data_IF_412150834818
#
_entry.id   IF_412150834818
#
_cell.length_a   1.000
_cell.length_b   1.000
_cell.length_c   1.000
_cell.angle_alpha   90.00
_cell.angle_beta   90.00
_cell.angle_gamma   90.00
#
_symmetry.space_group_name_H-M   'P 1'
#
loop_
_entity.id
_entity.type
_entity.pdbx_description
1 polymer ?
#
# COMPACT_ATOMS: atom_id res chain seq x y z
N UNK A 1 -0.46 66.33 -32.21
CA UNK A 1 -0.51 64.51 -32.66
C UNK A 1 -0.10 64.32 -31.57
N UNK A 2 -1.31 63.66 -31.04
CA UNK A 2 -0.80 62.64 -29.88
C UNK A 2 -0.66 61.09 -29.86
N UNK A 3 0.43 60.45 -30.59
CA UNK A 3 0.13 58.73 -30.31
C UNK A 3 -0.29 58.29 -29.02
N UNK A 4 -1.41 57.30 -28.85
CA UNK A 4 -1.45 56.32 -27.61
C UNK A 4 -1.02 55.33 -28.24
N UNK A 5 -0.18 54.60 -27.42
CA UNK A 5 0.18 53.13 -27.35
C UNK A 5 -0.16 52.26 -26.49
N UNK A 6 -1.70 51.49 -26.92
CA UNK A 6 -2.42 50.74 -25.98
C UNK A 6 -1.73 49.73 -25.84
N UNK A 7 -1.52 49.34 -24.80
CA UNK A 7 -0.66 48.10 -24.70
C UNK A 7 -1.46 47.13 -24.01
N UNK A 8 -1.41 45.32 -25.11
CA UNK A 8 -2.14 44.52 -24.92
C UNK A 8 -1.06 43.65 -24.25
N UNK A 9 -2.23 43.70 -22.41
CA UNK A 9 -1.54 42.72 -21.40
C UNK A 9 -2.16 41.33 -21.63
N UNK A 10 -1.19 40.38 -21.79
CA UNK A 10 -1.47 39.02 -22.13
C UNK A 10 -1.55 38.09 -20.94
N UNK A 11 -2.94 38.21 -21.03
CA UNK A 11 -3.13 36.68 -19.69
C UNK A 11 -2.25 35.35 -20.24
N UNK A 12 -1.26 35.03 -20.22
CA UNK A 12 -1.03 33.91 -19.89
C UNK A 12 -1.86 33.06 -18.65
N UNK A 13 -2.62 31.87 -19.22
CA UNK A 13 -3.53 30.91 -19.02
C UNK A 13 -3.24 29.66 -19.14
N UNK A 14 -2.33 29.53 -17.14
CA UNK A 14 -1.70 28.70 -17.38
C UNK A 14 -2.84 27.44 -16.95
N UNK A 15 -2.69 26.73 -18.98
CA UNK A 15 -3.32 25.33 -18.21
C UNK A 15 -3.05 24.43 -18.16
N UNK A 16 -3.71 24.49 -16.68
CA UNK A 16 -3.04 23.03 -16.01
C UNK A 16 -3.44 21.37 -16.76
N UNK A 17 -2.77 20.78 -17.57
CA UNK A 17 -2.89 19.80 -17.94
C UNK A 17 -3.73 18.59 -17.18
N UNK A 18 -4.34 18.38 -17.00
CA UNK A 18 -4.64 17.46 -16.15
C UNK A 18 -4.72 15.73 -16.98
N UNK A 19 -3.46 15.68 -17.16
CA UNK A 19 -2.87 14.42 -17.28
C UNK A 19 -3.21 13.52 -16.27
N UNK A 20 -4.64 12.64 -16.69
CA UNK A 20 -4.92 11.20 -15.92
C UNK A 20 -6.46 11.24 -15.14
N UNK A 21 -7.28 12.36 -16.04
CA UNK A 21 -8.34 11.78 -15.66
C UNK A 21 -9.36 11.43 -16.98
N UNK A 22 -8.90 10.55 -17.55
CA UNK A 22 -9.60 10.01 -18.46
C UNK A 22 -9.86 8.74 -18.56
N UNK A 23 -10.93 8.40 -18.07
CA UNK A 23 -11.73 6.95 -18.24
C UNK A 23 -12.38 6.72 -16.53
N UNK A 24 -12.67 7.96 -15.69
CA UNK A 24 -13.65 7.33 -14.73
C UNK A 24 -14.75 8.09 -15.07
N UNK A 25 -15.78 7.20 -16.13
CA UNK A 25 -17.10 7.41 -15.60
C UNK A 25 -17.57 7.61 -14.36
N UNK A 26 -18.92 8.61 -14.54
CA UNK A 26 -19.55 9.19 -13.34
C UNK A 26 -20.25 8.22 -13.31
N UNK A 27 -19.91 7.21 -12.29
CA UNK A 27 -20.79 6.07 -11.65
C UNK A 27 -21.78 6.86 -11.11
N UNK A 28 -23.01 7.09 -11.92
CA UNK A 28 -24.54 7.00 -11.39
C UNK A 28 -24.86 6.03 -10.19
N UNK A 29 -25.33 6.38 -9.11
CA UNK A 29 -25.64 5.41 -8.12
C UNK A 29 -27.05 4.85 -8.28
N UNK A 30 -26.77 3.05 -8.14
CA UNK A 30 -27.39 2.24 -8.38
C UNK A 30 -28.46 2.73 -7.58
N UNK A 31 -29.66 3.06 -8.35
CA UNK A 31 -31.02 3.03 -7.50
C UNK A 31 -31.49 1.77 -6.98
N UNK A 32 -30.94 1.16 -6.22
CA UNK A 32 -31.06 0.26 -5.16
C UNK A 32 -31.43 1.00 -4.10
N UNK A 33 -32.66 1.26 -3.87
CA UNK A 33 -32.60 1.43 -2.50
C UNK A 33 -32.19 1.03 -1.04
N UNK A 34 -31.38 1.03 -0.48
CA UNK A 34 -30.89 0.74 0.91
C UNK A 34 -31.78 0.73 1.65
N UNK A 35 -32.18 -0.84 2.39
CA UNK A 35 -33.02 -0.43 3.11
C UNK A 35 -33.16 0.47 4.16
N UNK A 36 -34.19 1.06 4.49
CA UNK A 36 -34.33 2.30 5.41
C UNK A 36 -33.36 2.63 6.46
N UNK A 37 -32.90 3.35 7.41
CA UNK A 37 -31.96 3.87 7.96
C UNK A 37 -30.87 2.24 8.21
N UNK A 38 -29.56 2.24 7.50
CA UNK A 38 -28.50 1.42 7.89
C UNK A 38 -27.20 2.06 7.81
N UNK A 39 -26.95 1.07 9.19
CA UNK A 39 -25.20 1.49 9.61
C UNK A 39 -24.21 0.95 8.85
N UNK A 40 -23.11 1.74 8.39
CA UNK A 40 -22.15 0.66 7.36
C UNK A 40 -21.06 1.42 8.78
N UNK A 41 -20.66 0.22 9.28
CA UNK A 41 -19.64 -0.33 10.52
C UNK A 41 -18.04 -0.35 10.00
N UNK A 42 -17.33 0.60 10.18
CA UNK A 42 -15.82 1.06 9.82
C UNK A 42 -14.84 0.41 10.93
N UNK A 43 -13.76 -0.36 10.47
CA UNK A 43 -12.81 -0.44 11.90
C UNK A 43 -11.19 -0.76 10.70
N UNK A 44 -9.67 -0.15 11.46
CA UNK A 44 -9.09 -0.59 11.19
C UNK A 44 -7.87 0.71 11.16
N UNK A 45 -7.16 0.99 10.13
CA UNK A 45 -6.07 2.24 10.33
C UNK A 45 -6.14 3.79 10.48
N UNK A 46 -6.37 4.16 11.88
CA UNK A 46 -6.67 5.55 12.16
C UNK A 46 -5.87 6.64 11.62
N UNK A 47 -4.52 6.30 10.84
CA UNK A 47 -4.22 6.86 10.04
C UNK A 47 -5.10 7.69 8.75
N UNK A 48 -6.20 6.41 8.67
CA UNK A 48 -6.86 6.63 7.46
C UNK A 48 -8.51 7.66 7.62
N UNK A 49 -8.41 8.18 9.06
CA UNK A 49 -9.46 8.70 9.79
C UNK A 49 -9.88 10.37 8.87
N UNK A 50 -9.31 11.11 8.72
CA UNK A 50 -9.13 11.98 7.64
C UNK A 50 -9.77 11.79 6.26
N UNK A 51 -9.41 10.62 5.88
CA UNK A 51 -9.63 10.45 4.29
C UNK A 51 -11.14 9.57 4.29
N UNK A 52 -10.97 8.99 5.46
CA UNK A 52 -12.43 8.33 5.54
C UNK A 52 -13.56 9.27 5.89
N UNK A 53 -13.39 10.56 6.57
CA UNK A 53 -14.45 11.53 6.73
C UNK A 53 -14.85 11.90 5.58
N UNK A 54 -13.78 12.20 4.40
CA UNK A 54 -13.91 13.13 3.63
C UNK A 54 -14.90 11.96 2.27
N UNK A 55 -14.63 10.69 2.75
CA UNK A 55 -15.46 9.48 1.89
C UNK A 55 -16.86 9.67 2.48
N UNK A 56 -17.30 9.64 3.64
CA UNK A 56 -18.68 9.70 4.16
C UNK A 56 -19.43 11.05 4.07
N UNK A 57 -18.51 12.20 3.98
CA UNK A 57 -19.47 13.47 3.86
C UNK A 57 -19.82 13.62 2.35
N UNK A 58 -18.79 13.04 1.82
CA UNK A 58 -19.24 12.61 0.57
C UNK A 58 -20.53 11.95 -0.35
N UNK A 59 -20.30 10.48 0.75
CA UNK A 59 -21.14 9.67 0.40
C UNK A 59 -22.75 9.83 0.84
N UNK A 60 -23.09 10.44 2.08
CA UNK A 60 -23.96 11.34 2.57
C UNK A 60 -24.82 12.43 1.96
N UNK A 61 -23.95 12.89 1.11
CA UNK A 61 -24.95 13.73 -0.44
C UNK A 61 -25.87 12.70 -1.18
N UNK A 62 -25.33 11.40 -1.52
CA UNK A 62 -26.30 10.43 -2.16
C UNK A 62 -27.05 9.80 -1.23
N UNK A 63 -26.98 9.41 -0.03
CA UNK A 63 -27.27 8.16 0.77
C UNK A 63 -27.32 8.89 2.07
N UNK A 64 -28.48 9.83 2.03
CA UNK A 64 -28.12 11.09 3.82
C UNK A 64 -28.91 10.08 4.85
N UNK A 65 -29.58 9.04 4.16
CA UNK A 65 -30.04 8.42 5.50
C UNK A 65 -28.76 7.14 6.21
N UNK A 66 -27.61 6.84 5.67
CA UNK A 66 -26.77 6.03 6.03
C UNK A 66 -26.25 6.62 7.31
N UNK A 67 -26.00 5.79 8.29
CA UNK A 67 -25.06 6.28 9.31
C UNK A 67 -23.58 5.52 9.32
N UNK A 68 -23.04 6.20 9.89
CA UNK A 68 -21.17 5.37 9.83
C UNK A 68 -21.20 5.07 11.25
N UNK A 69 -20.70 3.90 11.49
CA UNK A 69 -20.20 3.91 13.33
C UNK A 69 -18.36 3.28 12.95
N UNK A 70 -17.48 4.06 13.64
CA UNK A 70 -15.98 4.06 13.04
C UNK A 70 -15.18 3.67 14.41
N UNK A 71 -14.48 2.25 14.12
CA UNK A 71 -13.88 2.43 15.03
C UNK A 71 -12.11 2.07 14.49
N UNK A 72 -11.16 2.69 14.10
CA UNK A 72 -9.99 2.98 14.04
C UNK A 72 -9.10 3.31 15.20
N UNK A 73 -8.59 1.82 14.99
CA UNK A 73 -7.56 1.33 16.31
C UNK A 73 -5.78 0.76 15.54
N UNK A 74 -5.77 1.38 14.36
CA UNK A 74 -4.56 0.55 13.99
C UNK A 74 -4.59 -0.71 12.88
N UNK A 75 -4.22 -0.49 11.75
CA UNK A 75 -4.33 -1.64 10.75
C UNK A 75 -4.83 -3.09 11.17
N UNK A 76 -4.02 -3.20 12.35
CA UNK A 76 -4.61 -4.90 12.84
C UNK A 76 -6.11 -4.89 13.20
N UNK A 77 -5.91 -4.04 14.04
CA UNK A 77 -7.84 -3.88 14.39
C UNK A 77 -9.08 -4.20 13.48
N UNK A 78 -8.79 -3.91 11.77
CA UNK A 78 -9.54 -3.91 10.64
C UNK A 78 -9.91 -5.54 10.84
N UNK A 79 -9.11 -6.40 10.71
CA UNK A 79 -9.50 -8.09 10.20
C UNK A 79 -10.33 -8.55 11.51
N UNK A 80 -9.42 -7.89 12.54
CA UNK A 80 -10.31 -8.59 13.96
C UNK A 80 -11.80 -7.98 13.86
N UNK A 81 -12.54 -7.01 13.49
CA UNK A 81 -13.16 -6.11 13.43
C UNK A 81 -14.50 -6.99 12.53
N UNK A 82 -13.83 -7.86 11.38
CA UNK A 82 -14.44 -8.32 10.13
C UNK A 82 -14.66 -9.59 11.00
N UNK A 83 -13.82 -10.77 11.40
CA UNK A 83 -13.88 -11.85 12.26
C UNK A 83 -14.64 -12.07 13.23
N UNK A 84 -14.98 -10.90 14.03
CA UNK A 84 -15.56 -10.69 15.41
C UNK A 84 -17.02 -10.02 14.97
N UNK A 85 -17.19 -9.82 13.38
CA UNK A 85 -18.71 -9.26 12.91
C UNK A 85 -19.11 -7.82 13.55
N UNK A 86 -18.12 -7.00 14.29
CA UNK A 86 -18.39 -5.37 14.42
C UNK A 86 -17.60 -5.06 13.56
N UNK A 87 -17.49 -5.33 12.12
CA UNK A 87 -17.23 -4.37 11.10
C UNK A 87 -17.72 -5.02 9.56
N UNK A 88 -18.44 -3.96 8.96
CA UNK A 88 -18.68 -4.57 7.66
C UNK A 88 -17.31 -4.40 6.60
N UNK A 89 -16.57 -3.33 6.67
CA UNK A 89 -15.40 -2.91 6.05
C UNK A 89 -13.78 -2.70 7.20
N UNK A 90 -13.07 -3.09 6.63
CA UNK A 90 -12.00 -3.24 7.36
C UNK A 90 -10.80 -2.56 6.46
N UNK A 91 -10.59 -1.24 7.14
CA UNK A 91 -9.15 0.02 6.26
C UNK A 91 -7.98 -0.61 6.91
N UNK A 92 -6.99 -0.71 5.72
CA UNK A 92 -6.06 -1.13 6.33
C UNK A 92 -4.25 -0.61 5.06
N UNK A 93 -3.36 0.06 5.98
CA UNK A 93 -2.44 0.79 5.21
C UNK A 93 -1.33 -0.81 4.76
N UNK A 94 -1.66 -2.03 5.18
CA UNK A 94 -0.87 -2.97 4.25
C UNK A 94 -2.06 -4.19 4.03
N UNK A 95 -1.33 -4.93 2.94
CA UNK A 95 -2.22 -6.13 2.42
C UNK A 95 -2.63 -6.73 4.31
N UNK A 96 -3.02 -7.82 3.81
CA UNK A 96 -3.87 -8.37 5.33
C UNK A 96 -2.35 -9.87 5.13
N UNK A 97 -2.07 -9.98 6.12
CA UNK A 97 -1.12 -11.35 6.47
C UNK A 97 -1.72 -12.68 6.33
N UNK A 98 -1.38 -13.77 6.45
CA UNK A 98 -1.81 -15.47 5.88
C UNK A 98 -1.98 -15.54 7.15
N UNK A 99 -2.00 -15.01 8.35
CA UNK A 99 -2.72 -15.37 9.75
C UNK A 99 -4.14 -14.90 9.35
N UNK A 100 -4.26 -13.56 8.97
CA UNK A 100 -5.84 -12.57 9.10
C UNK A 100 -6.34 -13.50 8.17
N UNK A 101 -5.81 -13.86 6.94
CA UNK A 101 -6.74 -14.38 5.94
C UNK A 101 -7.38 -15.67 6.26
N UNK A 102 -6.42 -16.50 7.00
CA UNK A 102 -6.96 -17.55 7.56
C UNK A 102 -8.08 -17.66 8.57
N UNK A 103 -7.95 -17.13 9.51
CA UNK A 103 -8.50 -16.79 10.90
C UNK A 103 -10.18 -16.65 9.96
N UNK A 104 -10.47 -15.38 9.00
CA UNK A 104 -11.39 -15.27 8.47
C UNK A 104 -12.15 -15.97 7.75
N UNK A 105 -11.20 -16.58 6.84
CA UNK A 105 -11.49 -18.18 6.40
C UNK A 105 -12.36 -19.50 7.24
N UNK A 106 -11.35 -19.32 8.54
CA UNK A 106 -11.88 -20.47 9.45
C UNK A 106 -13.08 -20.15 9.58
N UNK A 107 -13.88 -18.68 9.84
CA UNK A 107 -15.17 -18.05 10.54
C UNK A 107 -15.94 -18.29 9.57
N UNK A 108 -15.90 -17.51 8.03
CA UNK A 108 -16.44 -17.49 7.05
C UNK A 108 -16.89 -18.34 6.14
N UNK A 109 -15.68 -19.42 6.36
CA UNK A 109 -15.41 -20.19 5.21
C UNK A 109 -14.96 -19.51 3.46
N UNK A 110 -15.16 -18.38 3.09
CA UNK A 110 -14.25 -16.97 2.52
C UNK A 110 -13.19 -16.70 2.60
N UNK A 111 -12.70 -16.42 1.75
CA UNK A 111 -11.46 -15.66 2.06
C UNK A 111 -11.97 -13.75 1.93
N UNK A 112 -11.65 -13.17 3.04
CA UNK A 112 -11.94 -11.26 2.99
C UNK A 112 -11.68 -10.81 1.12
N UNK A 113 -12.32 -10.60 0.90
CA UNK A 113 -11.98 -9.17 -0.84
C UNK A 113 -11.56 -8.35 -0.38
N UNK A 114 -10.03 -8.47 -0.98
CA UNK A 114 -9.35 -7.01 -1.05
C UNK A 114 -9.26 -6.23 -2.22
N UNK A 115 -9.38 -4.68 -1.76
CA UNK A 115 -10.05 -3.73 -2.65
C UNK A 115 -8.81 -2.88 -2.40
N UNK A 116 -7.79 -2.37 -3.03
CA UNK A 116 -7.30 -0.79 -2.97
C UNK A 116 -7.65 0.42 -3.46
N UNK A 117 -7.89 1.25 -2.47
CA UNK A 117 -9.22 2.23 -2.34
C UNK A 117 -8.15 3.53 -2.30
N UNK A 118 -6.48 3.30 -2.14
CA UNK A 118 -5.74 5.14 -2.63
C UNK A 118 -4.60 4.55 -2.36
N UNK A 119 -3.63 5.16 -2.73
CA UNK A 119 -2.14 5.19 -3.10
C UNK A 119 -1.46 6.26 -1.19
N UNK A 120 -0.60 5.39 -1.03
CA UNK A 120 -0.12 6.18 0.58
C UNK A 120 0.24 7.27 -0.02
N UNK A 121 0.87 8.07 0.81
CA UNK A 121 2.27 9.50 0.49
C UNK A 121 3.07 8.89 0.04
N UNK A 122 3.47 10.44 -0.84
CA UNK A 122 5.15 10.06 -0.97
C UNK A 122 6.00 9.98 -0.23
N UNK A 123 5.68 11.24 0.81
CA UNK A 123 6.45 11.23 1.29
C UNK A 123 6.24 11.72 3.12
N UNK A 124 4.99 11.78 3.33
CA UNK A 124 4.44 11.95 5.11
C UNK A 124 4.13 10.64 5.66
N UNK A 125 5.14 11.16 6.62
CA UNK A 125 5.11 9.73 7.57
C UNK A 125 4.05 9.60 8.29
N UNK A 126 3.68 8.31 8.53
CA UNK A 126 2.28 7.91 8.93
C UNK A 126 0.89 7.92 8.18
N UNK A 127 1.11 7.89 6.68
CA UNK A 127 0.32 7.94 5.73
C UNK A 127 0.58 6.63 4.72
N UNK A 128 1.22 5.94 5.41
CA UNK A 128 1.02 4.61 4.25
C UNK A 128 2.31 5.12 3.29
N UNK A 129 3.34 5.70 4.09
CA UNK A 129 4.25 6.62 2.99
C UNK A 129 5.05 5.32 1.81
N UNK A 130 5.18 5.57 0.35
CA UNK A 130 6.59 4.91 -0.25
C UNK A 130 7.53 5.11 0.46
N UNK A 131 8.46 3.36 0.54
CA UNK A 131 9.19 3.68 0.81
C UNK A 131 10.90 3.94 -0.31
N UNK A 132 11.38 5.35 0.65
CA UNK A 132 12.88 5.39 0.35
C UNK A 132 13.56 4.52 0.92
N UNK A 133 15.05 4.37 0.19
CA UNK A 133 15.87 3.76 0.75
C UNK A 133 16.97 4.78 0.40
N UNK A 134 17.93 4.54 1.52
CA UNK A 134 18.75 5.74 2.00
C UNK A 134 19.67 5.07 1.93
N UNK A 135 21.10 5.70 1.76
CA UNK A 135 22.19 5.50 2.24
C UNK A 135 23.53 6.81 2.37
N UNK A 136 24.05 6.77 2.43
CA UNK A 136 25.01 7.94 3.60
C UNK A 136 25.36 8.83 2.09
N UNK A 137 25.20 9.93 2.03
CA UNK A 137 25.71 11.13 1.24
C UNK A 137 26.94 10.89 0.36
N UNK A 138 28.13 9.92 1.15
CA UNK A 138 29.68 9.49 0.82
C UNK A 138 29.51 8.65 -0.13
N UNK A 139 28.50 7.38 0.18
CA UNK A 139 28.48 6.65 -0.49
C UNK A 139 28.17 6.58 -1.83
N UNK A 140 29.08 6.22 -2.71
CA UNK A 140 28.80 6.74 -4.69
C UNK A 140 27.40 5.01 -4.84
N UNK A 141 26.67 4.64 -4.20
CA UNK A 141 25.86 3.54 -5.00
C UNK A 141 24.33 4.96 -5.26
N UNK A 142 24.03 4.67 -6.68
CA UNK A 142 22.09 5.61 -6.70
C UNK A 142 21.30 4.62 -6.91
N UNK A 143 21.55 3.82 -7.05
CA UNK A 143 20.64 2.95 -7.57
C UNK A 143 20.42 1.39 -7.37
N UNK A 144 19.28 0.67 -6.59
CA UNK A 144 18.82 -0.68 -6.21
C UNK A 144 18.00 -0.78 -6.96
N UNK A 145 18.54 -2.46 -7.38
CA UNK A 145 16.90 -3.36 -7.42
C UNK A 145 15.88 -3.74 -6.12
N UNK A 146 14.45 -4.19 -6.54
CA UNK A 146 14.02 -4.90 -5.28
C UNK A 146 14.24 -5.94 -4.55
N UNK A 147 15.14 -6.76 -5.91
CA UNK A 147 15.60 -8.52 -5.56
C UNK A 147 17.21 -7.87 -5.00
N UNK A 148 17.56 -6.97 -4.96
CA UNK A 148 19.01 -6.39 -4.64
C UNK A 148 18.57 -6.01 -2.96
N UNK A 149 17.33 -5.16 -2.85
CA UNK A 149 17.29 -4.89 -1.30
C UNK A 149 16.57 -6.43 -0.39
N UNK A 150 16.37 -7.32 -0.95
CA UNK A 150 15.93 -8.54 -0.53
C UNK A 150 17.26 -9.40 0.15
N UNK A 151 18.52 -9.06 -0.99
CA UNK A 151 19.47 -9.85 -0.61
C UNK A 151 20.39 -9.20 0.52
N UNK A 152 20.02 -8.02 0.44
CA UNK A 152 20.37 -7.15 1.71
C UNK A 152 19.78 -7.29 3.11
N UNK A 153 18.56 -6.84 2.93
CA UNK A 153 17.69 -6.68 4.56
C UNK A 153 17.00 -8.63 4.41
N UNK A 154 17.17 -9.58 3.56
CA UNK A 154 16.57 -10.67 4.08
C UNK A 154 17.54 -11.22 4.53
N UNK A 155 16.60 -12.84 5.21
CA UNK A 155 17.40 -13.86 5.77
C UNK A 155 17.28 -15.05 4.98
N UNK A 156 17.96 -16.12 5.13
CA UNK A 156 17.90 -17.19 4.09
C UNK A 156 16.50 -17.62 5.04
N UNK A 157 16.09 -18.98 3.60
CA UNK A 157 14.77 -19.55 4.07
C UNK A 157 14.35 -20.69 2.97
N UNK A 158 13.81 -21.30 3.54
CA UNK A 158 13.14 -22.52 3.03
C UNK A 158 12.42 -22.95 1.43
N UNK A 159 11.49 -21.68 1.81
CA UNK A 159 10.56 -21.12 1.00
C UNK A 159 9.13 -19.93 1.37
N UNK A 160 8.39 -19.58 1.09
CA UNK A 160 7.61 -18.65 2.19
C UNK A 160 6.08 -19.18 1.50
N UNK A 161 5.13 -17.68 2.24
CA UNK A 161 3.52 -18.67 2.32
C UNK A 161 2.85 -17.44 0.90
N UNK A 162 2.69 -18.28 0.19
CA UNK A 162 1.94 -17.49 -0.96
C UNK A 162 0.45 -17.71 -0.77
N UNK A 163 -0.60 -16.56 -0.21
CA UNK A 163 -1.82 -16.96 0.22
C UNK A 163 -1.72 -17.96 1.61
N UNK A 164 -1.91 -19.25 1.55
CA UNK A 164 -2.16 -20.74 2.65
C UNK A 164 -1.23 -21.41 1.89
N UNK A 165 -0.75 -21.62 0.79
CA UNK A 165 -0.02 -22.27 0.26
C UNK A 165 1.66 -22.52 0.35
N UNK A 166 2.03 -23.11 0.65
CA UNK A 166 3.73 -23.28 0.64
C UNK A 166 4.32 -23.03 -0.29
N UNK A 167 5.29 -21.94 -0.90
CA UNK A 167 5.32 -21.86 -1.74
C UNK A 167 7.52 -22.12 -2.44
N UNK A 168 7.77 -22.80 -2.33
CA UNK A 168 9.39 -23.69 -2.10
C UNK A 168 10.44 -22.67 -3.32
N UNK A 169 9.40 -22.02 -3.85
CA UNK A 169 10.18 -21.05 -5.07
C UNK A 169 10.52 -19.78 -4.11
N UNK A 170 9.80 -19.25 -3.65
CA UNK A 170 10.24 -18.31 -2.54
C UNK A 170 11.55 -18.57 -1.77
N UNK A 171 12.30 -19.68 -2.34
CA UNK A 171 13.21 -20.12 -1.22
C UNK A 171 14.48 -19.03 -1.32
N UNK A 172 15.45 -18.79 -0.23
CA UNK A 172 16.40 -17.86 -0.81
C UNK A 172 17.98 -18.78 0.44
N UNK A 173 18.40 -18.85 -0.46
CA UNK A 173 19.86 -19.35 0.01
C UNK A 173 21.06 -18.36 0.61
N UNK A 174 22.13 -18.70 0.90
CA UNK A 174 23.35 -17.75 1.65
C UNK A 174 24.25 -16.85 0.56
N UNK A 175 24.21 -17.70 -0.85
CA UNK A 175 24.85 -17.40 -2.19
C UNK A 175 23.79 -16.12 -2.82
N UNK A 176 22.61 -15.60 -2.31
CA UNK A 176 21.90 -14.49 -2.31
C UNK A 176 22.26 -13.18 -1.37
N UNK A 177 22.64 -13.79 -0.58
CA UNK A 177 23.00 -12.73 0.55
C UNK A 177 24.33 -11.55 0.07
N UNK A 178 23.43 -10.40 0.02
CA UNK A 178 24.76 -9.28 -0.52
C UNK A 178 25.19 -8.64 1.22
N UNK A 179 26.32 -8.68 1.20
CA UNK A 179 27.20 -8.54 2.53
C UNK A 179 28.01 -7.46 2.27
N UNK A 180 28.31 -7.16 1.16
CA UNK A 180 29.18 -5.94 0.70
C UNK A 180 28.88 -5.32 -0.59
N UNK A 181 29.40 -4.11 -0.04
CA UNK A 181 29.01 -3.15 -1.54
C UNK A 181 29.53 -3.44 -3.04
N UNK A 182 30.85 -4.22 -2.69
CA UNK A 182 31.36 -4.62 -4.58
C UNK A 182 30.42 -5.64 -4.49
N UNK A 183 29.82 -6.09 -4.03
CA UNK A 183 28.96 -7.68 -4.77
C UNK A 183 27.22 -6.62 -5.38
N UNK A 184 27.21 -5.08 -4.80
CA UNK A 184 26.88 -4.16 -5.96
C UNK A 184 27.31 -3.07 -6.85
N UNK A 185 28.90 -3.91 -7.55
CA UNK A 185 29.44 -3.39 -8.60
C UNK A 185 30.17 -2.27 -7.73
N UNK A 186 30.51 -1.65 -6.84
CA UNK A 186 31.08 -0.71 -6.18
C UNK A 186 32.71 -1.41 -6.36
N UNK A 187 34.03 -0.49 -6.35
CA UNK A 187 34.90 -0.96 -6.64
C UNK A 187 35.94 -0.15 -5.86
N UNK A 188 37.71 -0.31 -5.87
CA UNK A 188 38.58 -0.10 -5.24
C UNK A 188 38.08 0.06 -3.43
N UNK A 189 38.70 0.83 -2.87
CA UNK A 189 38.23 1.00 -1.40
C UNK A 189 36.58 0.61 -0.83
N UNK A 190 35.43 0.44 -1.63
CA UNK A 190 33.81 -0.02 -1.24
C UNK A 190 33.85 -1.58 -1.78
N UNK A 191 34.79 -2.18 -2.39
CA UNK A 191 34.62 -3.60 -2.55
C UNK A 191 34.57 -4.26 -1.81
N UNK A 192 35.17 -4.24 -0.47
CA UNK A 192 35.16 -5.29 0.94
C UNK A 192 34.49 -4.61 2.42
N UNK A 193 34.03 -3.39 2.28
CA UNK A 193 33.49 -2.59 2.78
C UNK A 193 31.99 -3.39 2.87
N UNK A 194 31.93 -3.84 4.40
CA UNK A 194 30.39 -4.50 4.90
C UNK A 194 29.06 -2.98 4.54
N UNK A 195 27.80 -3.85 3.85
CA UNK A 195 26.64 -3.29 4.07
C UNK A 195 26.13 -3.50 5.73
N UNK A 196 26.07 -2.37 6.59
CA UNK A 196 24.97 -2.04 7.67
C UNK A 196 24.09 -2.30 7.35
N UNK A 197 22.58 -2.62 7.35
CA UNK A 197 21.41 -2.69 7.14
C UNK A 197 20.46 -1.85 8.27
N UNK A 198 19.44 -0.64 8.22
CA UNK A 198 19.51 -0.67 9.29
C UNK A 198 17.71 -0.30 9.33
N UNK A 199 16.90 -0.40 10.49
CA UNK A 199 15.11 -0.81 9.90
C UNK A 199 14.50 -0.40 11.16
N UNK A 200 13.61 0.01 11.37
CA UNK A 200 12.59 -0.35 12.80
C UNK A 200 12.79 -1.77 13.59
N UNK A 201 12.57 -1.91 14.75
CA UNK A 201 12.25 -2.99 15.57
C UNK A 201 10.98 -3.82 14.50
N UNK A 202 11.31 -5.55 14.83
CA UNK A 202 10.32 -6.41 14.07
C UNK A 202 9.52 -6.31 14.99
N UNK A 203 8.35 -5.61 15.15
CA UNK A 203 7.66 -5.08 15.83
C UNK A 203 6.21 -5.51 15.48
N UNK A 204 5.98 -6.45 14.31
CA UNK A 204 4.77 -6.64 13.20
C UNK A 204 3.80 -5.80 13.03
N UNK A 205 4.45 -4.24 13.04
CA UNK A 205 3.71 -3.14 12.96
C UNK A 205 3.22 -3.00 11.43
N UNK A 206 2.23 -1.93 11.26
CA UNK A 206 1.94 -1.98 9.15
C UNK A 206 3.25 -2.15 8.58
N UNK A 207 3.57 -0.96 9.04
CA UNK A 207 4.66 -0.65 7.96
C UNK A 207 5.98 -1.15 8.20
N UNK A 208 6.46 -2.35 8.93
CA UNK A 208 7.19 -2.92 8.90
C UNK A 208 6.92 -4.64 8.18
N UNK A 209 5.64 -4.87 8.15
CA UNK A 209 5.47 -6.27 7.36
C UNK A 209 4.78 -6.08 5.95
N UNK A 210 4.32 -4.10 5.39
CA UNK A 210 4.53 -4.07 4.71
C UNK A 210 5.76 -4.22 3.62
N UNK A 211 7.07 -3.69 4.15
CA UNK A 211 8.50 -3.41 3.58
C UNK A 211 8.68 -5.06 3.44
N UNK A 212 8.61 -5.83 4.36
CA UNK A 212 8.91 -6.95 4.43
C UNK A 212 8.09 -8.02 3.79
N UNK A 213 6.60 -7.53 3.47
CA UNK A 213 5.75 -8.51 1.59
C UNK A 213 6.29 -7.72 0.61
N UNK A 214 6.33 -6.34 0.48
CA UNK A 214 6.98 -5.94 -0.88
C UNK A 214 8.41 -6.20 -0.95
N UNK A 215 9.62 -6.34 -0.31
CA UNK A 215 10.76 -6.20 -0.52
C UNK A 215 11.15 -7.88 -0.05
N UNK A 216 10.52 -8.53 0.61
CA UNK A 216 11.31 -9.60 1.05
C UNK A 216 10.31 -11.06 0.28
N UNK A 217 9.06 -10.61 -0.16
CA UNK A 217 7.61 -11.87 -0.45
C UNK A 217 7.44 -12.59 0.93
N UNK A 218 6.62 -13.47 0.97
CA UNK A 218 5.60 -14.05 1.88
C UNK A 218 6.60 -14.83 3.02
N UNK A 219 7.58 -14.93 3.02
CA UNK A 219 8.65 -15.47 4.10
C UNK A 219 9.66 -14.70 4.86
N UNK A 220 8.93 -13.45 5.07
CA UNK A 220 9.47 -12.45 5.35
C UNK A 220 10.52 -12.26 6.75
N UNK A 221 11.47 -12.63 7.10
CA UNK A 221 12.13 -12.68 7.77
C UNK A 221 13.63 -11.68 7.76
N UNK A 222 14.25 -10.49 8.60
CA UNK A 222 14.79 -9.65 8.34
C UNK A 222 16.12 -10.52 8.36
N UNK A 223 17.54 -10.36 8.05
CA UNK A 223 18.49 -10.79 8.74
C UNK A 223 18.99 -10.36 10.10
N UNK A 224 19.95 -10.95 10.33
CA UNK A 224 20.55 -10.81 11.52
C UNK A 224 21.37 -9.58 11.97
N UNK A 225 22.14 -8.92 10.67
CA UNK A 225 22.85 -7.49 10.62
C UNK A 225 21.84 -6.32 11.10
N UNK A 226 20.25 -6.59 11.40
CA UNK A 226 20.12 -5.72 11.27
C UNK A 226 20.11 -4.41 12.12
N UNK A 227 20.55 -3.62 11.99
CA UNK A 227 20.23 -2.48 13.31
C UNK A 227 19.30 -1.94 13.66
N UNK A 228 18.40 -2.37 14.78
CA UNK A 228 17.13 -1.74 14.92
C UNK A 228 17.18 -0.56 15.42
N UNK A 229 16.23 0.04 15.15
CA UNK A 229 15.76 1.89 15.78
C UNK A 229 14.41 2.00 16.09
N UNK A 230 14.20 2.36 16.93
CA UNK A 230 12.17 2.63 17.46
C UNK A 230 12.22 4.19 16.68
N UNK A 231 13.58 4.82 17.04
CA UNK A 231 13.06 6.53 16.70
C UNK A 231 13.90 6.42 15.38
N UNK A 232 12.82 6.99 14.46
CA UNK A 232 13.76 6.99 12.97
C UNK A 232 14.59 8.34 12.56
N UNK A 233 14.03 9.21 13.67
CA UNK A 233 15.21 10.53 13.33
C UNK A 233 16.50 10.14 13.86
N UNK A 234 16.97 9.33 15.20
CA UNK A 234 18.19 8.46 15.64
C UNK A 234 18.30 7.59 14.66
N UNK A 235 17.42 6.90 13.84
CA UNK A 235 18.48 6.16 12.98
C UNK A 235 18.93 6.87 11.65
N UNK A 236 18.46 7.93 11.07
CA UNK A 236 18.90 8.58 10.20
C UNK A 236 19.80 9.16 10.88
N UNK A 237 20.47 9.74 11.86
CA UNK A 237 21.11 10.22 12.37
C UNK A 237 22.71 9.84 12.19
N UNK A 238 22.40 8.19 12.61
CA UNK A 238 23.18 7.08 12.97
C UNK A 238 23.91 7.03 11.55
N UNK A 239 22.76 6.63 10.51
CA UNK A 239 22.92 6.64 8.57
C UNK A 239 24.22 7.63 8.44
N UNK A 240 23.58 8.98 8.78
CA UNK A 240 24.37 10.20 8.44
C UNK A 240 25.54 10.08 8.82
N UNK A 241 26.10 9.10 9.80
CA UNK A 241 27.43 9.50 10.64
C UNK A 241 28.30 7.93 9.69
N UNK A 242 27.47 7.06 9.40
CA UNK A 242 27.86 5.47 9.01
C UNK A 242 27.90 5.16 7.55
N UNK A 243 28.92 5.48 6.73
CA UNK A 243 29.27 5.50 5.03
C UNK A 243 28.89 4.42 4.85
N UNK A 244 28.70 3.26 5.41
CA UNK A 244 28.67 1.71 5.09
C UNK A 244 27.16 1.07 5.44
N UNK A 245 26.32 2.46 5.62
CA UNK A 245 24.84 2.37 5.97
C UNK A 245 24.02 2.16 4.82
N UNK A 246 22.80 1.94 4.84
CA UNK A 246 21.42 1.10 4.05
C UNK A 246 20.21 1.65 5.27
N UNK A 247 19.45 1.93 5.03
CA UNK A 247 18.33 2.39 5.50
C UNK A 247 16.78 2.42 4.88
N UNK A 248 15.56 2.06 5.15
CA UNK A 248 14.26 2.25 4.85
C UNK A 248 13.83 3.21 5.56
N UNK A 249 12.74 3.82 5.56
CA UNK A 249 12.36 4.71 5.56
C UNK A 249 11.15 5.76 4.86
N UNK A 250 10.19 6.34 5.29
CA UNK A 250 9.65 7.48 4.02
C UNK A 250 10.96 8.65 3.90
N UNK A 251 9.86 9.35 2.45
CA UNK A 251 11.01 10.44 2.40
C UNK A 251 10.92 11.59 2.90
N UNK A 252 9.73 11.75 3.98
CA UNK A 252 9.79 13.15 4.62
C UNK A 252 10.51 12.57 6.24
N UNK A 253 11.24 11.42 6.33
CA UNK A 253 12.24 10.65 7.32
C UNK A 253 13.55 11.50 7.35
N UNK A 254 13.81 11.91 6.07
CA UNK A 254 15.27 11.58 4.96
C UNK A 254 15.87 13.11 6.56
N UNK A 255 16.57 12.58 6.66
CA UNK A 255 18.23 13.57 8.03
C UNK A 255 18.99 14.25 6.76
N UNK A 256 19.50 15.50 6.96
CA UNK A 256 20.88 15.45 6.52
C UNK A 256 21.65 14.62 6.54
N UNK A 257 22.78 14.58 5.64
CA UNK A 257 24.09 13.76 5.39
C UNK A 257 23.83 12.61 4.61
N UNK A 258 22.44 12.24 4.46
CA UNK A 258 21.67 11.14 3.69
C UNK A 258 21.34 11.43 2.35
N UNK A 259 21.01 10.39 1.42
CA UNK A 259 20.28 10.52 -0.04
C UNK A 259 19.40 9.07 -0.29
N UNK A 260 18.18 9.38 -1.02
CA UNK A 260 17.16 8.45 -1.55
C UNK A 260 18.31 8.06 -2.74
N UNK A 261 17.93 6.09 -2.92
CA UNK A 261 18.25 6.01 -4.10
C UNK A 261 17.44 5.59 -4.85
N UNK A 262 17.84 5.61 -6.68
CA UNK A 262 16.45 4.95 -7.47
C UNK A 262 15.79 3.69 -7.36
N UNK A 263 15.07 2.73 -7.70
CA UNK A 263 14.47 1.47 -7.69
C UNK A 263 14.23 1.11 -8.77
N UNK A 264 14.49 -0.34 -9.20
CA UNK A 264 13.79 -0.98 -9.99
C UNK A 264 13.16 -1.90 -9.04
N UNK A 265 12.16 -2.68 -9.68
CA UNK A 265 11.26 -3.64 -9.81
C UNK A 265 11.78 -4.93 -10.66
N UNK A 266 11.92 -6.02 -9.39
CA UNK A 266 12.88 -7.33 -9.48
C UNK A 266 14.08 -7.19 -10.14
N UNK A 267 14.54 -8.00 -11.16
CA UNK A 267 15.61 -7.78 -11.80
C UNK A 267 15.57 -6.28 -13.26
N UNK A 268 14.73 -6.08 -12.92
CA UNK A 268 14.25 -4.92 -14.29
C UNK A 268 15.78 -3.77 -13.99
N UNK A 269 16.16 -3.35 -15.21
CA UNK A 269 17.36 -2.46 -15.69
C UNK A 269 16.05 -0.84 -15.55
N UNK A 270 14.87 -0.86 -15.39
CA UNK A 270 14.13 0.57 -15.36
C UNK A 270 14.29 1.39 -13.87
N UNK A 271 15.48 2.03 -13.15
CA UNK A 271 15.63 2.56 -12.39
C UNK A 271 14.67 3.81 -12.21
N UNK A 272 13.97 4.07 -10.95
CA UNK A 272 13.06 5.40 -10.65
C UNK A 272 13.19 5.73 -9.62
N UNK A 273 13.34 7.13 -9.60
CA UNK A 273 13.05 8.05 -8.62
C UNK A 273 12.05 7.91 -7.90
N UNK A 274 12.33 8.19 -6.36
CA UNK A 274 10.71 7.86 -5.53
C UNK A 274 10.31 9.86 -5.51
N UNK A 275 9.41 10.47 -6.50
CA UNK A 275 8.59 11.23 -6.58
C UNK A 275 6.87 11.52 -6.40
N UNK A 276 6.24 12.61 -6.41
CA UNK A 276 4.76 12.64 -6.45
C UNK A 276 4.15 11.68 -7.39
N UNK A 277 5.07 12.17 -8.47
CA UNK A 277 4.51 11.24 -9.95
C UNK A 277 4.90 9.87 -9.92
N UNK A 278 6.00 9.13 -9.82
CA UNK A 278 6.13 8.04 -10.26
C UNK A 278 5.43 7.24 -8.86
N UNK A 279 4.80 7.95 -7.37
CA UNK A 279 3.88 7.01 -6.09
C UNK A 279 2.63 7.28 -6.98
N UNK A 280 2.00 8.24 -7.20
CA UNK A 280 0.40 8.20 -7.84
C UNK A 280 0.36 7.06 -9.02
N UNK A 281 1.36 7.12 -10.13
CA UNK A 281 1.40 5.82 -11.61
C UNK A 281 1.49 4.71 -10.73
N UNK A 282 2.25 4.32 -10.06
CA UNK A 282 3.01 2.89 -9.33
C UNK A 282 4.02 2.59 -10.22
N UNK A 283 4.87 3.70 -10.84
CA UNK A 283 5.59 3.15 -11.55
C UNK A 283 7.22 2.88 -10.37
N UNK A 284 7.12 3.17 -9.93
CA UNK A 284 8.12 3.33 -7.86
C UNK A 284 7.50 1.95 -7.57
N UNK A 285 8.61 1.46 -7.36
CA UNK A 285 8.10 -0.35 -6.96
C UNK A 285 8.07 -0.16 -5.48
N UNK A 286 8.30 0.66 -4.38
CA UNK A 286 7.57 0.74 -3.33
C UNK A 286 6.99 1.39 -2.76
N UNK A 287 5.97 1.95 -3.99
CA UNK A 287 4.94 2.70 -3.80
C UNK A 287 4.00 1.68 -2.87
N UNK A 288 3.18 2.27 -1.73
CA UNK A 288 2.37 1.49 -1.00
C UNK A 288 0.56 1.69 -1.35
N UNK A 289 -0.08 0.88 -1.83
CA UNK A 289 -1.51 0.60 -1.39
C UNK A 289 -1.67 1.09 -0.27
N UNK A 290 -3.03 1.45 0.02
CA UNK A 290 -4.29 1.18 1.30
C UNK A 290 -5.23 0.77 0.54
N UNK A 291 -5.98 -0.29 1.50
CA UNK A 291 -6.85 -1.15 1.32
C UNK A 291 -7.79 -1.24 1.86
N UNK A 292 -9.16 -0.92 1.44
CA UNK A 292 -10.75 -2.12 1.64
C UNK A 292 -10.30 -3.61 2.21
N UNK A 293 -11.22 -4.39 2.76
CA UNK A 293 -11.67 -5.65 3.17
C UNK A 293 -12.82 -5.44 3.16
N UNK A 294 -13.40 -6.80 2.74
CA UNK A 294 -14.57 -7.03 3.47
C UNK A 294 -14.97 -8.14 3.44
N UNK A 295 -16.18 -9.04 3.64
CA UNK A 295 -16.47 -10.62 3.87
C UNK A 295 -17.65 -10.42 2.99
N UNK A 296 -17.63 -11.47 1.99
CA UNK A 296 -18.68 -11.90 1.31
C UNK A 296 -19.88 -13.02 2.54
N UNK A 297 -20.81 -12.33 2.97
CA UNK A 297 -22.06 -12.76 3.59
C UNK A 297 -22.19 -14.63 3.38
N UNK A 298 -21.73 -15.41 3.98
CA UNK A 298 -22.31 -16.81 3.66
C UNK A 298 -22.91 -17.69 4.46
N UNK A 299 -23.62 -16.66 5.18
CA UNK A 299 -24.81 -16.94 6.28
C UNK A 299 -25.45 -18.47 6.48
N UNK A 300 -25.63 -19.07 4.90
CA UNK A 300 -25.96 -20.20 5.22
C UNK A 300 -25.41 -21.69 4.65
N UNK A 301 -24.48 -22.28 4.83
CA UNK A 301 -23.43 -23.58 4.63
C UNK A 301 -24.34 -24.67 3.10
N UNK A 302 -25.77 -24.15 2.90
CA UNK A 302 -26.12 -25.21 2.13
C UNK A 302 -26.86 -24.90 0.37
N UNK A 303 -27.14 -23.56 0.51
CA UNK A 303 -27.92 -23.16 -0.84
C UNK A 303 -27.95 -21.43 -1.25
N UNK A 304 -27.89 -20.68 -0.52
CA UNK A 304 -27.10 -19.49 -0.79
C UNK A 304 -25.83 -19.03 -1.50
N UNK A 305 -26.15 -18.69 -2.38
CA UNK A 305 -25.11 -17.56 -3.48
C UNK A 305 -24.37 -16.45 -2.44
N UNK A 306 -23.23 -16.55 -1.98
CA UNK A 306 -22.34 -15.55 -1.37
C UNK A 306 -23.05 -14.05 -1.84
N UNK A 307 -23.63 -13.19 -1.05
CA UNK A 307 -23.94 -11.97 -1.14
C UNK A 307 -23.39 -10.98 -0.37
N UNK A 308 -22.45 -10.14 -1.31
CA UNK A 308 -22.12 -8.60 -0.71
C UNK A 308 -22.97 -8.02 -0.55
N UNK A 309 -23.06 -7.27 0.58
CA UNK A 309 -23.63 -6.10 1.53
C UNK A 309 -24.16 -5.33 0.55
N UNK A 310 -25.48 -5.44 0.32
CA UNK A 310 -25.56 -3.60 -0.77
C UNK A 310 -24.78 -2.49 -0.67
N UNK A 311 -25.03 -2.31 1.00
CA UNK A 311 -24.41 -0.86 1.21
C UNK A 311 -23.20 -0.81 1.36
N UNK A 312 -22.13 -2.08 1.67
CA UNK A 312 -20.35 -2.25 1.75
C UNK A 312 -20.48 -2.16 -0.20
N UNK A 313 -20.98 -2.62 -1.08
CA UNK A 313 -21.09 -2.43 -2.31
C UNK A 313 -21.39 -1.24 -2.86
N UNK A 314 -21.97 -0.27 -2.34
CA UNK A 314 -22.49 0.75 -2.58
C UNK A 314 -20.83 2.10 -2.86
N UNK A 315 -20.76 1.62 -1.17
CA UNK A 315 -19.73 2.32 -0.87
C UNK A 315 -18.41 2.21 -1.29
N UNK A 316 -18.44 1.47 -1.55
CA UNK A 316 -16.94 1.16 -2.54
C UNK A 316 -16.75 1.40 -3.56
N UNK A 317 -18.16 1.21 -3.81
CA UNK A 317 -18.19 1.79 -5.72
C UNK A 317 -17.94 3.31 -5.77
N UNK A 318 -18.74 3.92 -4.94
CA UNK A 318 -18.03 5.38 -4.59
C UNK A 318 -17.22 5.49 -4.08
N UNK A 319 -16.25 5.28 -3.18
CA UNK A 319 -14.60 5.44 -3.40
C UNK A 319 -14.25 5.25 -4.49
N UNK A 320 -14.58 4.59 -5.18
CA UNK A 320 -13.90 3.67 -6.53
C UNK A 320 -14.52 4.79 -7.24
N UNK A 321 -15.11 5.52 -7.29
CA UNK A 321 -15.55 6.55 -8.29
C UNK A 321 -15.13 7.98 -8.45
N UNK A 322 -15.30 8.47 -9.24
CA UNK A 322 -14.49 10.00 -9.74
C UNK A 322 -14.47 11.02 -8.37
N UNK A 323 -15.81 10.91 -7.76
CA UNK A 323 -15.54 11.60 -6.45
C UNK A 323 -14.98 11.33 -5.47
N UNK A 324 -15.18 9.94 -5.11
CA UNK A 324 -14.45 9.45 -4.31
C UNK A 324 -12.39 9.12 -4.33
N UNK A 325 -12.21 9.41 -5.70
CA UNK A 325 -10.97 9.33 -5.83
C UNK A 325 -10.72 11.15 -5.86
N UNK A 326 -11.51 11.96 -6.23
CA UNK A 326 -11.16 13.65 -5.69
C UNK A 326 -11.30 13.57 -4.16
N UNK A 327 -12.21 12.90 -3.47
CA UNK A 327 -12.01 12.79 -2.36
C UNK A 327 -10.83 12.65 -1.53
N UNK A 328 -10.22 11.11 -2.09
CA UNK A 328 -8.91 11.49 -1.64
C UNK A 328 -7.58 12.10 -2.25
N UNK A 329 -7.95 12.92 -3.13
CA UNK A 329 -7.09 14.23 -3.78
C UNK A 329 -7.13 15.23 -2.73
N UNK A 330 -8.31 15.51 -2.01
CA UNK A 330 -8.77 16.71 -1.22
C UNK A 330 -8.22 16.27 0.17
N UNK A 331 -8.09 15.21 0.39
CA UNK A 331 -7.63 14.74 2.38
C UNK A 331 -6.40 15.49 1.81
N UNK A 332 -5.36 15.48 1.05
CA UNK A 332 -4.02 15.76 1.17
C UNK A 332 -3.20 14.64 1.46
N UNK A 333 -3.12 13.68 2.27
CA UNK A 333 -2.20 12.70 2.78
C UNK A 333 -2.34 11.60 2.11
N UNK A 334 -3.47 11.15 0.75
CA UNK A 334 -2.95 10.08 -0.02
C UNK A 334 -2.93 10.25 -1.30
N UNK A 335 -3.06 9.84 -2.39
CA UNK A 335 -2.85 9.98 -3.68
C UNK A 335 -3.91 9.05 -4.28
N UNK A 336 -4.60 9.76 -4.92
CA UNK A 336 -5.77 8.96 -6.31
C UNK A 336 -5.44 7.65 -6.72
N UNK A 337 -5.88 6.53 -7.16
CA UNK A 337 -5.83 5.50 -7.87
C UNK A 337 -5.16 5.73 -9.11
N UNK A 338 -4.40 5.14 -9.68
CA UNK A 338 -4.79 5.23 -11.15
C UNK A 338 -5.68 4.33 -11.79
N UNK A 339 -6.18 5.29 -12.99
CA UNK A 339 -7.50 4.73 -13.79
C UNK A 339 -7.89 3.26 -14.12
N UNK A 340 -6.31 2.39 -14.71
CA UNK A 340 -6.30 0.95 -14.77
C UNK A 340 -6.33 0.10 -13.31
N UNK A 341 -6.19 0.89 -12.42
CA UNK A 341 -5.90 -0.30 -11.15
C UNK A 341 -7.52 0.60 -10.38
N UNK A 342 -8.56 1.70 -10.77
CA UNK A 342 -9.59 1.68 -10.15
C UNK A 342 -10.47 0.21 -10.99
N UNK A 343 -10.29 0.30 -12.59
CA UNK A 343 -10.97 -0.61 -13.40
C UNK A 343 -10.77 -1.99 -12.66
N UNK A 344 -9.84 -2.12 -12.87
CA UNK A 344 -9.22 -3.87 -12.20
C UNK A 344 -10.13 -4.05 -10.72
N UNK A 345 -9.89 -3.11 -9.78
CA UNK A 345 -11.12 -3.10 -8.23
C UNK A 345 -12.10 -3.57 -8.42
N UNK A 346 -12.97 -2.81 -9.60
CA UNK A 346 -14.17 -2.63 -10.18
C UNK A 346 -14.67 -4.27 -10.52
N UNK A 347 -14.11 -4.68 -11.50
CA UNK A 347 -14.07 -5.62 -11.95
C UNK A 347 -13.72 -7.11 -11.11
N UNK A 348 -12.76 -6.69 -10.03
CA UNK A 348 -12.68 -7.36 -8.46
C UNK A 348 -14.17 -7.69 -7.66
N UNK A 349 -14.62 -6.86 -7.50
CA UNK A 349 -15.69 -6.40 -6.85
C UNK A 349 -17.02 -6.81 -7.93
N UNK A 350 -17.23 -7.21 -9.40
CA UNK A 350 -18.13 -7.49 -9.94
C UNK A 350 -17.71 -9.13 -9.82
N UNK A 351 -16.37 -9.53 -10.23
CA UNK A 351 -16.46 -10.80 -10.24
C UNK A 351 -16.98 -11.94 -8.75
N UNK A 352 -17.80 -13.01 -9.10
CA UNK A 352 -18.48 -13.71 -8.69
C UNK A 352 -17.41 -14.60 -8.47
N UNK A 353 -16.37 -14.64 -8.61
CA UNK A 353 -15.07 -15.08 -8.54
C UNK A 353 -14.88 -16.15 -7.14
N UNK A 354 -15.02 -16.67 -6.43
CA UNK A 354 -14.53 -17.89 -5.71
C UNK A 354 -13.41 -17.55 -5.80
N UNK A 355 -12.04 -17.75 -4.93
CA UNK A 355 -11.11 -18.39 -5.45
C UNK A 355 -10.51 -19.89 -5.69
N UNK A 356 -9.95 -19.80 -6.75
CA UNK A 356 -9.48 -20.95 -6.92
C UNK A 356 -9.36 -22.00 -6.01
N UNK A 357 -8.80 -21.65 -4.90
CA UNK A 357 -8.65 -22.56 -3.55
C UNK A 357 -9.88 -22.88 -3.29
N UNK A 358 -10.68 -23.00 -3.35
CA UNK A 358 -12.33 -23.78 -3.15
C UNK A 358 -12.14 -25.47 -3.83
N UNK A 359 -11.40 -25.11 -5.13
CA UNK A 359 -11.04 -25.69 -5.71
C UNK A 359 -10.38 -27.48 -4.94
N UNK A 360 -9.25 -26.77 -4.16
CA UNK A 360 -8.21 -27.49 -3.51
C UNK A 360 -8.72 -28.38 -2.38
N UNK A 361 -9.71 -28.00 -1.50
CA UNK A 361 -10.74 -28.44 -0.62
C UNK A 361 -11.84 -29.97 -1.06
N UNK A 362 -12.13 -29.75 -2.50
CA UNK A 362 -12.56 -30.64 -3.07
C UNK A 362 -12.22 -31.81 -3.42
N UNK A 363 -11.37 -31.90 -3.25
CA UNK A 363 -10.60 -33.04 -4.32
C UNK A 363 -9.91 -33.80 -2.93
N UNK A 364 -10.13 -33.31 -1.50
CA UNK A 364 -9.67 -34.12 -0.92
C UNK A 364 -10.61 -34.88 -0.16
N UNK A 365 -12.08 -34.71 -0.42
CA UNK A 365 -13.39 -36.21 -0.07
C UNK A 365 -13.61 -37.21 -1.25
#
# INVERSE_FOLDING_TARGET
MKNTFAGAALTVGMILTAAGAHGLDTLHPTTTNPPGSATLRICGNDQMAKLLDHWEDGFRKLHPEVRFENTLRGTASGMYGLDMRTADIALMGRPINPYERYGEYERAWVYPVEIQVATGSESRPHKSAAYAIFVNKANPLAKLSVEQLNGIFGAERGGGWNALTWDETAARTKEQNIRTWGQLGLKGEWADKPIHPYGPPNLGTGAITAFQTMVMGGGAIFNEDLREYEDRKSMMAELANDPDGIAYAALGERGDGVKPLALAAGSSNRYVELTRQTVADRSYPLARPVYAYYTIDNEKTEIAEPRLNPLVGEFLHYVLSQQGQQAVARSGDYLPLPAAVVADQLKKMASRDIPAERKLLKDED
#
